data_IF_470572176238
#
_entry.id   IF_470572176238
#
_cell.length_a   1.000
_cell.length_b   1.000
_cell.length_c   1.000
_cell.angle_alpha   90.00
_cell.angle_beta   90.00
_cell.angle_gamma   90.00
#
_symmetry.space_group_name_H-M   'P 1'
#
loop_
_entity.id
_entity.type
_entity.pdbx_description
1 polymer ?
#
# COMPACT_ATOMS: atom_id res chain seq x y z
N UNK A 1 12.82 -4.21 -10.60
CA UNK A 1 11.57 -4.27 -9.48
C UNK A 1 11.80 -2.97 -9.14
N UNK A 2 10.35 -2.86 -8.75
CA UNK A 2 10.01 -1.63 -7.74
C UNK A 2 9.58 -2.01 -6.57
N UNK A 3 9.93 -1.99 -5.61
CA UNK A 3 8.77 -2.44 -4.45
C UNK A 3 7.84 -0.96 -3.52
N UNK A 4 6.74 -1.88 -3.75
CA UNK A 4 5.24 -1.11 -3.36
C UNK A 4 4.74 -1.60 -1.79
N UNK A 5 4.95 -2.56 -1.27
CA UNK A 5 4.05 -2.32 -0.20
C UNK A 5 5.30 -2.49 1.26
N UNK A 6 5.86 -1.41 1.20
CA UNK A 6 7.33 -1.22 1.90
C UNK A 6 7.03 -0.49 3.33
N UNK A 7 5.71 0.07 3.69
CA UNK A 7 5.59 0.82 4.59
C UNK A 7 4.22 -0.41 5.27
N UNK A 8 4.07 -1.39 5.28
CA UNK A 8 3.52 -2.34 6.39
C UNK A 8 4.31 -3.57 7.10
N UNK A 9 5.43 -3.12 7.39
CA UNK A 9 6.75 -3.40 8.38
C UNK A 9 7.24 -2.14 8.57
N UNK A 10 6.76 -2.03 10.33
CA UNK A 10 7.80 -1.08 10.88
C UNK A 10 8.36 -1.79 11.85
N UNK A 11 9.90 -2.21 11.12
CA UNK A 11 10.74 -2.27 12.12
C UNK A 11 11.65 -2.02 12.93
N UNK A 12 11.81 -0.78 12.85
CA UNK A 12 12.08 0.17 13.87
C UNK A 12 11.10 0.36 15.55
N UNK A 13 9.63 0.34 15.10
CA UNK A 13 8.65 0.14 15.97
C UNK A 13 8.24 -1.18 16.03
N UNK A 14 8.51 -2.27 15.50
CA UNK A 14 8.19 -3.33 15.70
C UNK A 14 6.42 -3.54 15.48
N UNK A 15 5.98 -2.58 14.86
CA UNK A 15 4.68 -2.82 14.30
C UNK A 15 4.31 -3.22 13.16
N UNK A 16 3.12 -3.92 12.62
CA UNK A 16 2.89 -4.73 11.28
C UNK A 16 1.35 -4.28 11.14
N UNK A 17 1.38 -3.83 9.72
CA UNK A 17 -0.05 -3.17 9.13
C UNK A 17 -0.79 -4.38 8.63
N UNK A 18 -1.08 -5.34 9.38
CA UNK A 18 -1.78 -6.37 8.60
C UNK A 18 -0.74 -7.38 8.36
N UNK A 19 -1.40 -8.15 7.09
CA UNK A 19 -0.31 -9.40 6.24
C UNK A 19 -1.30 -9.04 5.01
N UNK A 20 -0.09 -8.67 4.05
CA UNK A 20 -0.53 -8.93 2.72
C UNK A 20 -0.73 -9.96 2.27
N UNK A 21 -1.72 -10.77 1.69
CA UNK A 21 -1.76 -11.96 0.87
C UNK A 21 -2.17 -11.85 -0.61
N UNK A 22 -2.72 -10.88 -0.84
CA UNK A 22 -2.82 -10.62 -2.59
C UNK A 22 -2.72 -9.21 -2.97
N UNK A 23 -3.06 -8.98 -4.22
CA UNK A 23 -3.12 -7.84 -4.83
C UNK A 23 -3.96 -7.96 -6.54
N UNK A 24 -4.68 -6.51 -6.97
CA UNK A 24 -4.93 -5.89 -8.18
C UNK A 24 -5.11 -5.10 -8.07
N UNK A 25 -5.67 -4.51 -9.15
CA UNK A 25 -5.27 -3.31 -10.02
C UNK A 25 -6.99 -2.79 -10.25
N UNK A 26 -7.35 -1.77 -9.55
CA UNK A 26 -8.58 -1.00 -9.78
C UNK A 26 -8.81 -0.51 -11.03
N UNK A 27 -9.98 0.00 -11.59
CA UNK A 27 -10.07 0.61 -12.83
C UNK A 27 -9.78 2.18 -13.13
N UNK A 28 -9.32 2.72 -11.92
CA UNK A 28 -8.66 3.82 -11.58
C UNK A 28 -7.18 3.84 -11.36
N UNK A 29 -6.60 2.79 -11.64
CA UNK A 29 -4.89 2.43 -11.56
C UNK A 29 -4.59 2.47 -10.03
N UNK A 30 -5.37 2.00 -9.30
CA UNK A 30 -4.57 2.26 -8.14
C UNK A 30 -4.73 0.69 -7.67
N UNK A 31 -3.64 0.02 -6.62
CA UNK A 31 -3.19 -1.15 -6.09
C UNK A 31 -3.87 -1.14 -5.03
N UNK A 32 -5.03 -2.43 -4.98
CA UNK A 32 -6.01 -2.65 -3.93
C UNK A 32 -4.86 -4.16 -3.55
N UNK A 33 -4.87 -4.17 -2.17
CA UNK A 33 -4.02 -5.18 -1.13
C UNK A 33 -5.36 -5.95 -0.19
N UNK A 34 -5.76 -7.09 -0.56
CA UNK A 34 -6.16 -8.03 0.43
C UNK A 34 -5.24 -8.25 1.76
N UNK A 35 -5.55 -7.86 3.25
CA UNK A 35 -5.03 -8.52 4.26
C UNK A 35 -5.89 -9.22 5.31
N UNK A 36 -5.02 -10.11 5.19
CA UNK A 36 -6.23 -11.11 6.46
C UNK A 36 -6.03 -11.30 7.66
N UNK A 37 -5.24 -10.73 7.86
CA UNK A 37 -4.88 -10.63 9.70
C UNK A 37 -5.42 -8.66 9.99
N UNK A 38 -5.66 -8.00 9.34
CA UNK A 38 -6.65 -6.78 9.49
C UNK A 38 -7.79 -6.92 8.91
N UNK A 39 -7.76 -7.65 8.04
CA UNK A 39 -9.62 -8.02 7.39
C UNK A 39 -10.04 -6.51 7.27
N UNK A 40 -8.99 -6.08 5.70
CA UNK A 40 -8.88 -4.76 5.55
C UNK A 40 -8.90 -4.87 4.12
N UNK A 41 -9.14 -4.45 2.89
CA UNK A 41 -8.62 -4.04 1.76
C UNK A 41 -8.23 -2.72 1.67
N UNK A 42 -6.70 -2.53 1.71
CA UNK A 42 -6.04 -1.35 1.66
C UNK A 42 -6.06 -0.79 -0.13
N UNK A 43 -6.20 0.78 -0.44
CA UNK A 43 -6.36 1.34 -1.95
C UNK A 43 -4.89 2.26 -1.74
N UNK A 44 -3.78 1.86 -2.71
CA UNK A 44 -2.54 2.21 -2.38
C UNK A 44 -3.02 2.90 -4.06
N UNK A 45 -2.39 4.08 -3.96
CA UNK A 45 -2.77 5.10 -4.96
C UNK A 45 -1.07 5.33 -4.97
N UNK A 46 -1.35 5.76 -6.93
CA UNK A 46 0.15 6.82 -7.08
C UNK A 46 0.34 7.98 -6.42
N UNK A 47 1.40 8.26 -5.26
CA UNK A 47 1.50 9.59 -5.13
C UNK A 47 1.75 10.24 -6.41
N UNK A 48 0.02 11.03 -6.48
CA UNK A 48 0.21 12.24 -7.57
C UNK A 48 1.14 13.08 -7.61
N UNK A 49 1.53 13.30 -8.50
CA UNK A 49 2.79 14.36 -9.10
C UNK A 49 2.57 15.64 -8.24
N UNK A 50 3.22 15.80 -7.28
CA UNK A 50 2.84 17.15 -6.78
C UNK A 50 3.73 18.07 -7.35
N UNK A 51 2.79 18.56 -8.06
CA UNK A 51 3.60 19.99 -8.66
C UNK A 51 3.22 21.10 -7.42
N UNK A 52 4.91 20.69 -6.97
CA UNK A 52 5.07 22.40 -6.37
C UNK A 52 5.06 23.47 -7.26
N UNK A 53 4.15 24.15 -7.25
CA UNK A 53 4.07 25.31 -8.06
C UNK A 53 4.75 26.27 -6.72
N UNK A 54 5.82 26.94 -7.19
CA UNK A 54 6.26 27.87 -6.77
C UNK A 54 5.19 29.19 -6.95
#
# INVERSE_FOLDING_TARGET
>A
PVPVLTGFLDMEEEEARGRPVGVALDGEGALLVADDVGNTIWRVTPAGSGSTVE
#
